data_IF_440405301857
#
_entry.id   IF_440405301857
#
_cell.length_a   1.000
_cell.length_b   1.000
_cell.length_c   1.000
_cell.angle_alpha   90.00
_cell.angle_beta   90.00
_cell.angle_gamma   90.00
#
_symmetry.space_group_name_H-M   'P 1'
#
loop_
_entity.id
_entity.type
_entity.pdbx_description
1 polymer ?
#
# COMPACT_ATOMS: atom_id res chain seq x y z
N UNK A 1 13.24 -26.40 33.36
CA UNK A 1 12.67 -26.65 31.27
C UNK A 1 14.54 -27.34 30.88
N UNK A 2 14.39 -28.03 30.14
CA UNK A 2 15.65 -28.23 29.74
C UNK A 2 15.29 -27.38 28.09
N UNK A 3 16.29 -27.19 27.84
CA UNK A 3 16.51 -26.36 26.45
C UNK A 3 16.79 -26.81 25.40
N UNK A 4 16.43 -28.17 25.43
CA UNK A 4 16.00 -28.87 24.02
C UNK A 4 14.15 -28.55 23.97
N UNK A 5 13.75 -29.04 25.65
CA UNK A 5 12.09 -28.88 25.18
C UNK A 5 11.70 -26.97 24.79
N UNK A 6 12.46 -26.41 25.68
CA UNK A 6 12.26 -24.84 25.34
C UNK A 6 12.26 -24.92 23.97
N UNK A 7 13.45 -25.11 23.20
CA UNK A 7 13.78 -25.17 21.87
C UNK A 7 13.08 -25.62 20.32
N UNK A 8 12.29 -27.10 21.43
CA UNK A 8 11.13 -27.86 20.49
C UNK A 8 9.92 -26.50 20.61
N UNK A 9 9.60 -25.78 21.54
CA UNK A 9 8.18 -25.38 21.95
C UNK A 9 8.24 -23.92 21.02
N UNK A 10 9.49 -23.17 21.05
CA UNK A 10 9.55 -22.46 20.33
C UNK A 10 9.12 -22.38 19.02
N UNK A 11 10.20 -23.10 18.70
CA UNK A 11 10.33 -23.82 17.38
C UNK A 11 8.91 -23.92 16.50
N UNK A 12 8.03 -24.91 17.30
CA UNK A 12 6.34 -24.88 16.56
C UNK A 12 6.15 -23.96 16.94
N UNK A 13 5.69 -22.71 17.69
CA UNK A 13 5.62 -21.68 17.85
C UNK A 13 5.59 -20.52 16.94
N UNK A 14 7.36 -20.83 16.34
CA UNK A 14 7.39 -19.28 15.41
C UNK A 14 6.91 -20.22 14.00
N UNK A 15 6.55 -21.12 14.05
CA UNK A 15 6.02 -22.15 12.85
C UNK A 15 4.79 -21.66 12.40
N UNK A 16 3.82 -21.62 13.63
CA UNK A 16 2.47 -21.28 13.73
C UNK A 16 2.12 -19.88 13.43
N UNK A 17 3.51 -18.90 13.89
CA UNK A 17 3.79 -17.54 13.49
C UNK A 17 3.85 -17.16 11.94
N UNK A 18 4.79 -18.14 11.76
CA UNK A 18 5.02 -17.67 9.79
C UNK A 18 3.63 -18.42 9.01
N UNK A 19 2.92 -19.22 9.02
CA UNK A 19 1.87 -19.68 9.17
C UNK A 19 0.58 -18.58 8.84
N UNK A 20 0.88 -18.09 10.14
CA UNK A 20 -0.37 -17.00 10.36
C UNK A 20 -0.22 -15.78 9.38
N UNK A 21 1.25 -15.38 8.99
CA UNK A 21 1.41 -14.32 8.31
C UNK A 21 1.30 -14.37 7.08
N UNK A 22 1.64 -15.61 6.50
CA UNK A 22 1.00 -15.78 5.23
C UNK A 22 -0.41 -16.08 4.77
N UNK A 23 -1.36 -16.46 6.06
CA UNK A 23 -2.97 -16.38 5.70
C UNK A 23 -2.85 -14.83 6.01
N UNK A 24 -2.55 -13.77 6.44
CA UNK A 24 -2.51 -12.47 6.72
C UNK A 24 -2.08 -11.84 5.16
N UNK A 25 -1.21 -11.97 4.58
CA UNK A 25 -0.95 -11.57 3.26
C UNK A 25 -1.75 -12.21 2.30
N UNK A 26 -2.80 -13.47 2.33
CA UNK A 26 -3.14 -13.72 1.51
C UNK A 26 -4.32 -13.29 1.44
N UNK A 27 -4.87 -13.12 2.44
CA UNK A 27 -6.29 -11.85 2.73
C UNK A 27 -6.06 -10.94 1.94
N UNK A 28 -4.91 -10.15 2.64
CA UNK A 28 -4.97 -8.46 2.52
C UNK A 28 -4.48 -8.46 0.91
N UNK A 29 -4.09 -9.50 0.34
CA UNK A 29 -4.01 -9.01 -1.22
C UNK A 29 -5.37 -9.46 -1.68
N UNK A 30 -6.16 -10.24 -1.60
CA UNK A 30 -7.46 -10.83 -1.36
C UNK A 30 -8.29 -9.37 -1.14
N UNK A 31 -8.64 -9.20 -0.44
CA UNK A 31 -8.63 -7.45 -0.13
C UNK A 31 -8.59 -6.53 -1.24
N UNK A 32 -7.10 -6.38 -1.00
CA UNK A 32 -6.33 -5.10 -1.98
C UNK A 32 -7.02 -5.28 -3.56
N UNK A 33 -7.12 -6.89 -4.26
CA UNK A 33 -7.47 -7.12 -5.27
C UNK A 33 -9.38 -6.58 -5.39
N UNK A 34 -10.09 -6.53 -4.41
CA UNK A 34 -11.71 -6.84 -4.30
C UNK A 34 -12.01 -5.31 -4.26
N UNK A 35 -11.21 -4.61 -3.72
CA UNK A 35 -11.35 -3.11 -3.91
C UNK A 35 -11.67 -1.89 -5.15
N UNK A 36 -12.80 -1.20 -4.95
CA UNK A 36 -13.31 -0.65 -6.38
C UNK A 36 -12.07 0.46 -6.56
N UNK A 37 -11.01 1.05 -5.30
CA UNK A 37 -10.50 1.74 -5.63
C UNK A 37 -9.26 1.66 -6.28
N UNK A 38 -9.15 0.33 -5.91
CA UNK A 38 -8.09 -0.50 -7.27
C UNK A 38 -8.00 -0.74 -7.89
N UNK A 39 -9.69 -1.32 -8.58
CA UNK A 39 -10.27 -1.21 -10.06
C UNK A 39 -10.28 0.35 -10.73
N UNK A 40 -10.07 1.27 -9.61
CA UNK A 40 -10.29 2.36 -10.74
C UNK A 40 -8.92 3.03 -10.82
N UNK A 41 -8.13 2.58 -9.69
CA UNK A 41 -6.57 2.85 -9.98
C UNK A 41 -5.50 2.00 -10.13
N UNK A 42 -5.79 0.79 -10.61
CA UNK A 42 -4.68 -0.02 -10.70
C UNK A 42 -3.30 0.40 -10.59
N UNK A 43 -2.96 -0.74 -10.39
CA UNK A 43 -0.99 -0.84 -9.49
C UNK A 43 -0.50 -0.65 -11.02
N UNK A 44 0.31 0.35 -11.45
CA UNK A 44 1.01 0.11 -12.18
C UNK A 44 0.54 1.50 -13.35
N UNK A 45 -0.95 1.78 -12.81
CA UNK A 45 -1.67 3.23 -13.79
C UNK A 45 -0.68 4.73 -13.30
N UNK A 46 -0.86 5.51 -14.19
CA UNK A 46 -0.48 6.87 -14.23
C UNK A 46 -1.79 7.45 -13.54
N UNK A 47 -1.27 8.57 -12.18
CA UNK A 47 -2.29 9.57 -11.54
C UNK A 47 -1.87 10.60 -11.80
N UNK A 48 -2.73 11.98 -11.49
CA UNK A 48 -2.53 13.23 -11.40
C UNK A 48 -2.45 13.18 -10.13
N UNK A 49 -1.45 13.68 -9.19
CA UNK A 49 -1.82 14.22 -7.68
C UNK A 49 -1.98 15.29 -7.54
N UNK A 50 -3.26 16.03 -6.72
CA UNK A 50 -3.26 17.38 -6.63
C UNK A 50 -3.12 17.90 -5.21
N UNK A 51 -1.98 19.00 -5.59
CA UNK A 51 -1.52 19.98 -3.89
C UNK A 51 -3.17 20.45 -3.85
N UNK A 52 -3.57 20.01 -2.64
CA UNK A 52 -5.15 20.65 -2.04
C UNK A 52 -4.67 22.05 -1.30
N UNK A 53 -3.21 22.15 -1.09
CA UNK A 53 -2.91 23.32 -0.05
C UNK A 53 -2.97 24.74 -0.96
N UNK A 54 -2.77 24.57 -2.40
CA UNK A 54 -2.56 25.65 -3.53
C UNK A 54 -3.46 25.36 -4.60
N UNK A 55 -4.47 24.40 -4.78
CA UNK A 55 -5.19 23.74 -5.93
C UNK A 55 -4.66 23.81 -6.84
N UNK A 56 -3.83 24.01 -7.51
CA UNK A 56 -2.93 24.10 -8.76
C UNK A 56 -2.05 23.60 -8.90
N UNK A 57 -1.31 23.31 -8.21
CA UNK A 57 0.16 22.08 -8.55
C UNK A 57 -0.43 20.86 -8.94
N UNK A 58 -0.24 20.47 -10.20
CA UNK A 58 -0.39 19.08 -10.69
C UNK A 58 0.56 18.27 -10.11
N UNK A 59 1.13 17.32 -10.18
CA UNK A 59 2.30 16.12 -10.41
C UNK A 59 1.82 15.02 -10.82
N UNK A 60 2.32 14.05 -12.37
CA UNK A 60 2.25 13.15 -12.39
C UNK A 60 2.58 11.88 -11.28
N UNK A 61 1.88 11.02 -11.04
CA UNK A 61 2.83 9.51 -10.95
C UNK A 61 2.17 8.30 -10.79
N UNK A 62 2.89 7.45 -10.39
CA UNK A 62 1.80 5.90 -10.79
C UNK A 62 2.04 5.01 -9.49
N UNK A 63 0.88 4.52 -9.58
CA UNK A 63 1.04 3.80 -8.41
C UNK A 63 2.17 2.47 -7.84
N UNK A 64 2.36 2.61 -6.84
CA UNK A 64 3.32 1.14 -7.08
C UNK A 64 2.58 0.09 -6.60
N UNK A 65 1.94 0.27 -5.48
CA UNK A 65 1.26 -0.46 -4.53
C UNK A 65 0.72 -0.21 -3.87
N UNK A 66 -0.68 -0.88 -3.09
CA UNK A 66 -1.43 -0.85 -1.90
C UNK A 66 -1.28 -1.10 -0.88
N UNK A 67 -1.12 -0.60 0.25
CA UNK A 67 -0.86 -1.03 2.02
C UNK A 67 -2.02 -0.91 2.79
N UNK A 68 -2.02 -2.37 3.59
CA UNK A 68 -3.59 -1.99 4.71
C UNK A 68 -2.61 -1.19 5.56
N UNK A 69 -3.11 -0.21 6.56
CA UNK A 69 -3.01 0.61 7.42
C UNK A 69 -3.29 -0.56 8.48
N UNK A 70 -2.63 0.16 10.08
CA UNK A 70 -2.75 -0.50 11.19
C UNK A 70 -4.31 -0.28 11.46
N UNK A 71 -4.75 0.73 10.98
CA UNK A 71 -6.33 0.65 11.11
C UNK A 71 -7.36 0.09 10.33
N UNK A 72 -6.88 -0.84 9.19
CA UNK A 72 -7.35 -1.28 8.20
C UNK A 72 -8.03 -0.28 6.97
N UNK A 73 -6.89 0.67 7.14
CA UNK A 73 -7.37 1.33 6.22
C UNK A 73 -6.77 1.24 4.41
N UNK A 74 -6.81 1.03 3.61
CA UNK A 74 -6.49 1.34 2.66
C UNK A 74 -5.91 2.89 1.78
N UNK A 75 -4.25 1.84 1.70
CA UNK A 75 -4.01 3.90 1.11
C UNK A 75 -2.95 3.17 0.13
N UNK A 76 -2.58 4.15 -1.10
CA UNK A 76 -2.06 3.53 -2.09
C UNK A 76 -0.58 4.25 -2.12
N UNK A 77 0.44 3.44 -2.35
CA UNK A 77 1.92 4.20 -2.64
C UNK A 77 2.63 4.70 -4.21
N UNK A 78 2.54 5.85 -3.34
CA UNK A 78 2.70 6.51 -5.35
C UNK A 78 3.78 6.88 -5.19
N UNK A 79 4.77 6.90 -6.45
CA UNK A 79 5.70 7.45 -7.08
C UNK A 79 5.77 8.21 -8.08
N UNK A 80 5.68 9.90 -7.66
CA UNK A 80 5.45 11.01 -8.02
C UNK A 80 6.82 11.18 -8.90
N UNK A 81 6.62 11.58 -10.40
CA UNK A 81 7.80 12.03 -10.83
C UNK A 81 8.39 13.80 -10.96
N UNK A 82 9.40 13.92 -10.24
CA UNK A 82 9.63 15.21 -10.27
C UNK A 82 10.25 15.93 -11.43
N UNK A 83 10.10 17.26 -11.55
CA UNK A 83 10.26 18.30 -12.95
C UNK A 83 11.88 18.05 -13.44
N UNK A 84 13.00 17.76 -12.49
CA UNK A 84 14.05 17.27 -12.38
C UNK A 84 14.59 15.90 -12.58
N UNK A 85 13.38 14.84 -13.10
CA UNK A 85 13.80 13.66 -13.10
C UNK A 85 13.34 12.61 -11.81
N UNK A 86 13.83 13.42 -10.72
CA UNK A 86 13.91 12.20 -9.50
C UNK A 86 12.36 11.50 -8.98
N UNK A 87 12.53 10.94 -8.62
CA UNK A 87 11.15 10.37 -7.79
C UNK A 87 10.98 10.02 -6.53
N UNK A 88 10.12 10.64 -5.80
CA UNK A 88 10.14 10.80 -4.41
C UNK A 88 8.54 9.15 -4.30
N UNK A 89 8.66 8.95 -3.19
CA UNK A 89 7.78 7.98 -2.55
C UNK A 89 6.57 8.67 -2.06
N UNK A 90 5.52 8.45 -2.09
CA UNK A 90 4.47 9.08 -1.05
C UNK A 90 3.52 8.24 -0.77
N UNK A 91 2.83 8.38 0.78
CA UNK A 91 2.33 7.69 1.56
C UNK A 91 0.81 8.41 1.85
N UNK A 92 -0.59 7.80 0.93
CA UNK A 92 -1.46 8.65 1.18
C UNK A 92 -2.22 7.71 2.06
N UNK A 93 -3.07 8.59 2.80
CA UNK A 93 -4.11 7.95 3.69
C UNK A 93 -5.59 7.49 3.05
N UNK A 94 -6.42 6.94 3.16
CA UNK A 94 -7.98 6.87 2.41
C UNK A 94 -8.57 8.25 1.61
N UNK A 95 -8.51 8.93 2.88
CA UNK A 95 -9.35 10.19 2.97
C UNK A 95 -8.74 10.84 1.73
N UNK A 96 -7.10 11.25 1.59
CA UNK A 96 -6.73 11.74 0.43
C UNK A 96 -6.67 11.57 -0.36
N UNK A 97 -6.51 9.96 -0.49
CA UNK A 97 -7.07 9.53 -2.21
C UNK A 97 -8.01 9.39 -2.44
N UNK A 98 -9.30 9.89 -2.08
CA UNK A 98 -10.38 10.52 -2.90
C UNK A 98 -10.03 12.22 -3.35
N UNK A 99 -9.35 13.17 -2.70
CA UNK A 99 -9.42 14.36 -2.92
C UNK A 99 -7.94 14.83 -3.23
N UNK A 100 -7.56 13.76 -3.32
CA UNK A 100 -5.92 14.51 -4.03
C UNK A 100 -5.79 13.36 -5.34
N UNK A 101 -6.48 12.35 -5.70
CA UNK A 101 -5.92 11.92 -7.08
C UNK A 101 -7.18 11.68 -8.00
N UNK A 102 -6.55 12.10 -9.54
CA UNK A 102 -7.23 11.87 -10.47
C UNK A 102 -6.81 11.09 -11.46
N UNK A 103 -7.69 10.38 -12.47
CA UNK A 103 -7.29 9.89 -13.36
C UNK A 103 -6.78 9.82 -14.29
N UNK A 104 -5.31 10.20 -14.97
CA UNK A 104 -4.73 10.76 -15.99
C UNK A 104 -4.90 9.69 -17.52
N UNK A 105 -5.65 10.81 -18.03
CA UNK A 105 -6.13 10.51 -19.37
C UNK A 105 -5.40 11.23 -20.24
N UNK A 106 -5.03 10.68 -21.49
CA UNK A 106 -4.51 11.66 -22.29
C UNK A 106 -5.34 12.20 -23.46
#
# INVERSE_FOLDING_TARGET
MEKEVFVDKVSALQKQIRELKYEICDLTDQYIAESEYVKEFPIGSIVKVVDNDSGTLVTLGFIEKYEVTINYNLRPIILKIKKDGNVSKHHYDYSMFHDHLEKYEK
#
